data_IF_233635326329
#
_entry.id   IF_233635326329
#
_cell.length_a   1.000
_cell.length_b   1.000
_cell.length_c   1.000
_cell.angle_alpha   90.00
_cell.angle_beta   90.00
_cell.angle_gamma   90.00
#
_symmetry.space_group_name_H-M   'P 1'
#
loop_
_entity.id
_entity.type
_entity.pdbx_description
1 polymer ?
#
# COMPACT_ATOMS: atom_id res chain seq x y z
N UNK A 1 -4.62 12.60 -8.21
CA UNK A 1 -3.77 12.80 -7.03
C UNK A 1 -3.38 13.35 -6.52
N UNK A 2 -3.76 14.21 -5.64
CA UNK A 2 -2.87 15.72 -5.14
C UNK A 2 -1.50 15.27 -4.74
N UNK A 3 -0.74 15.99 -5.50
CA UNK A 3 0.81 16.10 -5.09
C UNK A 3 1.32 17.01 -4.62
N UNK A 4 2.16 16.43 -3.29
CA UNK A 4 3.32 17.70 -2.87
C UNK A 4 3.96 17.97 -3.71
N UNK A 5 4.63 19.48 -3.53
CA UNK A 5 5.61 19.80 -4.44
C UNK A 5 6.82 19.02 -4.64
N UNK A 6 7.68 18.25 -3.90
CA UNK A 6 8.51 17.36 -3.89
C UNK A 6 8.00 16.42 -5.42
N UNK A 7 6.45 15.72 -5.13
CA UNK A 7 6.27 14.67 -5.80
C UNK A 7 6.11 15.12 -7.20
N UNK A 8 5.55 16.04 -7.18
CA UNK A 8 5.70 17.15 -8.70
C UNK A 8 6.67 17.07 -9.39
N UNK A 9 7.85 18.03 -8.33
CA UNK A 9 9.16 17.80 -8.95
C UNK A 9 9.79 16.41 -9.96
N UNK A 10 9.27 15.60 -9.03
CA UNK A 10 9.67 13.85 -9.26
C UNK A 10 9.19 13.88 -10.51
N UNK A 11 7.69 13.82 -10.68
CA UNK A 11 6.82 13.57 -11.36
C UNK A 11 7.32 14.80 -12.97
N UNK A 12 7.56 16.04 -12.75
CA UNK A 12 8.07 16.69 -14.00
C UNK A 12 9.38 16.24 -14.33
N UNK A 13 9.96 15.84 -13.68
CA UNK A 13 11.51 15.73 -14.15
C UNK A 13 11.75 14.02 -14.83
N UNK A 14 10.42 13.06 -14.47
CA UNK A 14 10.85 12.10 -14.62
C UNK A 14 10.45 11.27 -16.25
N UNK A 15 9.60 12.12 -17.15
CA UNK A 15 10.02 11.86 -18.68
C UNK A 15 11.06 11.89 -19.28
N UNK A 16 12.19 13.45 -18.96
CA UNK A 16 13.35 13.36 -19.34
C UNK A 16 13.93 12.39 -18.72
N UNK A 17 14.18 12.10 -17.42
CA UNK A 17 14.97 11.10 -16.77
C UNK A 17 16.07 11.92 -15.45
N UNK A 18 15.51 13.74 -15.69
CA UNK A 18 16.36 14.38 -14.53
C UNK A 18 15.96 14.02 -13.30
N UNK A 19 17.41 14.42 -12.76
CA UNK A 19 16.88 14.23 -11.37
C UNK A 19 16.10 15.38 -10.73
N UNK A 20 15.65 14.63 -9.68
CA UNK A 20 15.12 15.47 -8.91
C UNK A 20 15.56 15.70 -7.66
N UNK A 21 16.23 16.82 -7.21
CA UNK A 21 16.28 16.90 -5.61
C UNK A 21 15.42 16.99 -4.28
N UNK A 22 15.12 16.37 -3.63
CA UNK A 22 13.68 16.66 -2.70
C UNK A 22 14.39 17.62 -1.87
N UNK A 23 15.81 17.94 -1.22
CA UNK A 23 16.25 18.48 -0.37
C UNK A 23 16.27 18.35 0.82
N UNK A 24 15.96 17.05 1.30
CA UNK A 24 15.33 16.42 2.48
C UNK A 24 13.61 16.11 2.56
N UNK A 25 13.17 16.30 1.81
CA UNK A 25 12.12 16.28 1.89
C UNK A 25 11.79 14.68 1.31
N UNK A 26 10.14 14.36 2.55
CA UNK A 26 9.49 13.25 2.12
C UNK A 26 8.63 12.93 0.76
N UNK A 27 9.05 11.59 0.10
CA UNK A 27 8.35 11.35 -1.45
C UNK A 27 8.05 10.24 -0.70
N UNK A 28 6.74 9.68 -0.94
CA UNK A 28 5.61 8.42 -0.92
C UNK A 28 6.50 7.26 -1.58
N UNK A 29 6.70 6.24 -1.59
CA UNK A 29 7.12 5.39 -1.87
C UNK A 29 6.11 4.41 -3.27
N UNK A 30 4.84 5.21 -3.18
CA UNK A 30 3.59 4.65 -4.02
C UNK A 30 4.18 5.81 -5.12
N UNK A 31 4.35 6.74 -5.27
CA UNK A 31 4.76 8.02 -6.19
C UNK A 31 6.20 7.25 -6.93
N UNK A 32 7.02 6.66 -6.43
CA UNK A 32 8.22 5.84 -7.00
C UNK A 32 7.29 4.57 -7.87
N UNK A 33 6.66 3.59 -6.99
CA UNK A 33 6.33 2.50 -7.26
C UNK A 33 5.11 3.36 -8.97
N UNK A 34 4.81 3.88 -9.13
CA UNK A 34 3.57 4.33 -9.80
C UNK A 34 4.26 4.57 -11.47
N UNK A 35 5.51 5.64 -10.95
CA UNK A 35 6.60 5.94 -11.95
C UNK A 35 6.79 4.76 -12.94
N UNK A 36 7.41 3.96 -11.72
CA UNK A 36 8.36 2.65 -12.23
C UNK A 36 7.77 1.59 -12.92
N UNK A 37 6.31 1.52 -12.71
CA UNK A 37 5.47 0.67 -13.60
C UNK A 37 4.47 1.52 -14.63
N UNK A 38 4.33 2.98 -15.14
CA UNK A 38 4.47 3.22 -16.06
C UNK A 38 3.64 4.15 -15.76
N UNK A 39 3.19 5.02 -14.75
CA UNK A 39 1.95 5.65 -14.64
C UNK A 39 1.99 7.38 -15.31
N UNK A 40 3.27 7.30 -16.05
CA UNK A 40 3.91 8.81 -16.76
C UNK A 40 4.65 8.03 -17.83
N UNK A 41 4.23 9.10 -19.34
CA UNK A 41 4.58 8.32 -20.69
C UNK A 41 5.81 9.09 -20.70
N UNK A 42 7.29 8.40 -21.07
CA UNK A 42 8.14 9.36 -21.10
C UNK A 42 7.70 10.28 -22.28
N UNK A 43 9.12 11.46 -22.42
CA UNK A 43 8.94 12.01 -23.82
C UNK A 43 9.71 11.55 -25.01
N UNK A 44 8.89 12.00 -25.97
CA UNK A 44 9.77 11.11 -27.23
C UNK A 44 11.11 12.27 -26.68
N UNK A 45 11.86 10.81 -27.09
CA UNK A 45 13.67 10.96 -27.00
C UNK A 45 13.90 10.95 -26.10
N UNK A 46 13.21 11.04 -25.03
CA UNK A 46 13.87 10.85 -23.63
C UNK A 46 14.18 9.56 -22.92
N UNK A 47 15.17 9.69 -21.81
CA UNK A 47 15.74 8.24 -21.08
C UNK A 47 15.07 8.60 -19.95
N UNK A 48 13.60 8.22 -19.68
CA UNK A 48 12.84 8.43 -18.67
C UNK A 48 13.27 7.52 -17.77
N UNK A 49 13.34 7.93 -16.45
CA UNK A 49 14.12 7.00 -15.10
C UNK A 49 13.38 8.36 -13.99
N UNK A 50 13.72 7.27 -12.87
CA UNK A 50 12.99 7.61 -11.59
C UNK A 50 14.54 8.07 -10.95
N UNK A 51 14.84 9.63 -10.76
CA UNK A 51 16.26 9.91 -10.31
C UNK A 51 15.87 10.12 -9.38
N UNK A 52 16.43 10.17 -7.92
CA UNK A 52 16.04 11.14 -6.91
C UNK A 52 16.97 11.38 -5.95
N UNK A 53 17.35 12.57 -5.34
CA UNK A 53 18.74 12.93 -4.91
C UNK A 53 17.93 13.74 -3.04
N UNK A 54 18.73 13.56 -2.17
CA UNK A 54 18.44 13.78 -0.77
C UNK A 54 17.09 13.44 -0.29
N UNK A 55 15.87 12.43 -0.60
CA UNK A 55 14.83 12.05 -0.36
C UNK A 55 15.12 11.31 0.64
N UNK A 56 13.85 11.65 1.99
CA UNK A 56 13.40 10.52 2.56
C UNK A 56 12.03 10.17 2.24
N UNK A 57 12.19 8.76 1.70
CA UNK A 57 11.10 7.83 0.61
C UNK A 57 10.42 7.08 2.01
N UNK A 58 9.00 7.65 2.38
CA UNK A 58 7.85 7.33 3.17
C UNK A 58 7.44 6.25 2.90
N UNK A 59 6.85 5.09 3.62
CA UNK A 59 6.42 3.42 3.29
C UNK A 59 7.31 2.38 2.28
N UNK A 60 6.79 1.73 1.87
CA UNK A 60 7.42 0.18 1.31
C UNK A 60 7.37 0.83 0.20
N UNK A 61 8.73 0.60 -0.55
CA UNK A 61 8.58 0.48 -2.32
C UNK A 61 8.93 -1.02 -2.51
N UNK A 62 7.19 -1.48 -3.09
CA UNK A 62 7.19 -2.54 -2.99
C UNK A 62 7.45 -2.57 -4.76
N UNK A 63 7.66 -3.86 -5.64
CA UNK A 63 7.71 -4.08 -7.01
C UNK A 63 7.72 -5.66 -6.95
N UNK A 64 6.69 -6.39 -6.15
CA UNK A 64 6.93 -7.78 -5.80
C UNK A 64 5.94 -8.52 -7.80
N UNK A 65 6.27 -9.15 -7.80
CA UNK A 65 5.61 -10.04 -8.91
C UNK A 65 5.40 -8.65 -10.39
N UNK A 66 5.58 -7.34 -10.32
CA UNK A 66 5.64 -6.73 -11.21
C UNK A 66 6.92 -6.17 -12.01
N UNK A 67 7.02 -5.71 -13.23
CA UNK A 67 8.14 -4.92 -13.77
C UNK A 67 8.05 -3.70 -13.78
N UNK A 68 9.44 -3.62 -13.48
CA UNK A 68 10.10 -2.17 -13.42
C UNK A 68 10.15 -1.66 -14.81
N UNK A 69 9.70 -0.69 -15.50
CA UNK A 69 9.51 -0.50 -16.59
C UNK A 69 11.03 0.46 -17.24
N UNK A 70 11.10 0.98 -16.02
CA UNK A 70 12.05 2.22 -16.24
C UNK A 70 12.94 2.05 -14.97
N UNK A 71 14.39 2.42 -15.58
CA UNK A 71 15.57 3.03 -14.28
C UNK A 71 15.22 3.68 -12.95
N UNK A 72 15.45 2.98 -11.81
CA UNK A 72 15.20 3.74 -10.53
C UNK A 72 17.00 4.06 -10.17
N UNK A 73 17.21 5.24 -9.64
CA UNK A 73 18.86 5.97 -9.01
C UNK A 73 18.01 6.60 -7.75
N UNK A 74 18.75 6.15 -6.86
CA UNK A 74 18.37 6.79 -5.69
C UNK A 74 19.76 7.33 -4.88
N UNK A 75 19.99 8.73 -4.94
CA UNK A 75 21.49 9.11 -4.39
C UNK A 75 20.94 9.65 -2.81
N UNK A 76 21.93 9.60 -1.73
CA UNK A 76 22.06 10.38 -0.75
C UNK A 76 20.34 10.25 -0.14
N UNK A 77 20.01 9.00 -0.08
CA UNK A 77 18.78 8.93 0.58
C UNK A 77 18.47 7.96 1.16
N UNK A 78 17.60 8.25 2.26
CA UNK A 78 16.99 7.54 3.48
C UNK A 78 15.55 6.37 2.90
N UNK A 79 15.45 5.53 3.25
CA UNK A 79 14.31 4.66 3.26
C UNK A 79 13.21 4.10 4.42
N UNK A 80 12.36 4.15 4.62
CA UNK A 80 11.63 4.60 6.12
C UNK A 80 11.16 2.78 6.17
N UNK A 81 11.42 2.45 5.07
CA UNK A 81 10.47 0.88 5.14
C UNK A 81 11.59 -0.25 3.96
N UNK A 82 11.76 -1.63 4.55
CA UNK A 82 12.49 -2.54 3.88
C UNK A 82 12.09 -2.37 1.92
N UNK A 83 13.08 -2.55 1.44
CA UNK A 83 12.29 -2.55 0.31
C UNK A 83 11.99 -4.60 -0.42
N UNK A 84 11.01 -4.11 -1.42
CA UNK A 84 10.84 -5.28 -1.73
C UNK A 84 10.75 -5.68 -3.23
N UNK A 85 11.85 -6.33 -3.74
CA UNK A 85 11.99 -7.04 -4.99
C UNK A 85 11.64 -8.08 -5.71
N UNK A 86 10.91 -8.98 -4.51
CA UNK A 86 10.82 -10.41 -5.09
C UNK A 86 9.67 -10.58 -6.29
N UNK A 87 10.88 -11.93 -7.41
CA UNK A 87 9.73 -11.76 -8.18
C UNK A 87 9.50 -10.50 -9.34
N UNK A 88 10.23 -9.56 -9.44
CA UNK A 88 10.51 -8.02 -10.01
C UNK A 88 11.17 -8.37 -11.36
N UNK A 89 10.98 -8.11 -12.27
CA UNK A 89 11.57 -7.98 -13.26
C UNK A 89 11.99 -5.86 -13.43
N UNK A 90 13.36 -6.22 -13.14
CA UNK A 90 13.90 -4.98 -13.37
C UNK A 90 14.95 -4.82 -14.17
N UNK A 91 14.91 -3.15 -14.64
CA UNK A 91 16.10 -2.97 -15.94
C UNK A 91 17.14 -2.62 -14.54
N UNK A 92 17.57 -1.13 -14.39
CA UNK A 92 18.08 -0.93 -13.63
C UNK A 92 18.00 -0.15 -12.06
N UNK A 93 18.55 -1.15 -10.95
CA UNK A 93 18.53 -0.60 -9.55
C UNK A 93 19.65 0.18 -8.62
N UNK A 94 20.00 0.96 -8.86
CA UNK A 94 21.02 1.87 -8.17
C UNK A 94 20.51 2.41 -7.16
N UNK A 95 21.33 2.24 -6.04
CA UNK A 95 21.19 2.50 -4.90
C UNK A 95 22.56 3.66 -4.40
N UNK A 96 22.96 4.31 -4.22
CA UNK A 96 23.96 4.86 -3.63
C UNK A 96 24.00 5.85 -2.55
N UNK A 97 24.99 5.95 -1.64
CA UNK A 97 25.28 6.30 -0.55
C UNK A 97 23.32 6.41 -0.18
N UNK A 98 22.65 5.35 0.05
CA UNK A 98 21.91 5.22 0.25
C UNK A 98 21.55 4.83 1.85
N UNK A 99 20.56 5.09 3.35
CA UNK A 99 19.89 4.64 4.40
C UNK A 99 19.16 3.74 4.18
N UNK A 100 19.15 2.21 4.01
CA UNK A 100 18.40 1.22 3.61
C UNK A 100 18.29 0.35 4.96
N UNK A 101 16.36 0.10 5.68
CA UNK A 101 16.57 -0.39 6.84
C UNK A 101 16.51 -1.92 5.98
N UNK A 102 17.18 -2.50 6.89
CA UNK A 102 17.71 -4.62 6.56
C UNK A 102 16.55 -4.94 5.82
N UNK A 103 16.90 -5.81 4.81
CA UNK A 103 16.17 -6.43 3.51
C UNK A 103 15.47 -7.28 4.48
N UNK A 104 13.86 -6.93 4.08
CA UNK A 104 13.05 -8.16 4.80
C UNK A 104 13.71 -9.75 4.52
N UNK A 105 14.60 -9.84 5.58
CA UNK A 105 13.89 -11.81 5.68
C UNK A 105 12.16 -11.59 6.17
N UNK A 106 12.18 -12.47 5.32
CA UNK A 106 10.34 -13.31 5.53
C UNK A 106 10.08 -13.77 6.86
N UNK A 107 9.95 -12.71 8.02
CA UNK A 107 10.11 -13.19 9.48
C UNK A 107 8.49 -14.02 9.16
N UNK A 108 8.46 -15.06 9.43
CA UNK A 108 6.72 -15.55 9.29
C UNK A 108 6.39 -15.52 10.96
N UNK A 109 5.59 -14.25 11.07
CA UNK A 109 4.74 -14.35 12.07
C UNK A 109 4.20 -15.31 12.17
N UNK A 110 4.68 -16.10 13.86
CA UNK A 110 3.82 -17.03 14.51
C UNK A 110 2.32 -16.69 14.32
N UNK A 111 1.38 -17.92 13.79
CA UNK A 111 -0.15 -17.48 14.10
C UNK A 111 -0.57 -17.16 15.40
N UNK A 112 -1.11 -16.41 15.58
CA UNK A 112 -1.43 -15.84 17.22
C UNK A 112 -2.34 -16.74 17.36
N UNK A 113 -2.21 -17.64 18.39
CA UNK A 113 -3.58 -18.42 18.75
C UNK A 113 -4.32 -17.57 19.82
N UNK A 114 -5.88 -17.69 18.50
CA UNK A 114 -6.91 -16.72 19.03
C UNK A 114 -7.47 -17.29 20.72
N UNK A 115 -7.32 -16.13 21.31
CA UNK A 115 -7.29 -16.45 22.64
C UNK A 115 -9.26 -15.74 22.29
N UNK A 116 -9.80 -16.89 22.94
CA UNK A 116 -10.98 -16.67 22.61
C UNK A 116 -12.04 -15.48 23.66
N UNK A 117 -12.17 -14.50 22.87
CA UNK A 117 -13.46 -13.90 23.31
C UNK A 117 -14.75 -14.37 23.78
N UNK A 118 -14.99 -14.53 25.31
CA UNK A 118 -16.40 -15.25 26.12
C UNK A 118 -16.94 -13.81 25.60
N UNK A 119 -18.27 -14.28 24.90
CA UNK A 119 -19.62 -13.06 24.77
C UNK A 119 -20.41 -13.70 26.22
N UNK A 120 -21.22 -12.72 26.94
CA UNK A 120 -21.49 -12.41 27.69
C UNK A 120 -23.26 -13.10 27.49
N UNK A 121 -23.97 -14.11 27.78
CA UNK A 121 -25.29 -14.68 27.33
C UNK A 121 -26.29 -13.04 27.27
N UNK A 122 -26.68 -12.58 26.39
CA UNK A 122 -27.62 -11.99 26.84
C UNK A 122 -29.01 -12.58 27.55
N UNK A 123 -29.46 -12.00 28.48
CA UNK A 123 -30.36 -12.47 28.80
C UNK A 123 -31.36 -12.26 28.26
N UNK A 124 -32.54 -13.08 28.71
CA UNK A 124 -33.82 -13.01 27.91
C UNK A 124 -34.91 -12.02 28.51
N UNK A 125 -35.91 -11.98 27.44
CA UNK A 125 -37.10 -11.19 28.22
C UNK A 125 -38.63 -11.90 26.95
N UNK A 126 -39.39 -12.26 27.96
CA UNK A 126 -40.52 -12.81 26.54
C UNK A 126 -41.41 -11.73 25.86
N UNK A 127 -42.04 -11.77 25.04
CA UNK A 127 -43.21 -11.65 24.38
C UNK A 127 -44.43 -12.85 23.57
N UNK A 128 -45.41 -11.97 24.17
CA UNK A 128 -46.20 -13.08 24.28
C UNK A 128 -47.15 -13.45 22.78
N UNK A 129 -48.08 -14.25 23.25
CA UNK A 129 -49.12 -14.90 21.43
C UNK A 129 -50.07 -15.43 21.85
N UNK A 130 -51.24 -14.29 22.20
CA UNK A 130 -52.45 -14.84 22.99
C UNK A 130 -53.20 -15.30 21.56
N UNK A 131 -53.57 -16.45 21.54
CA UNK A 131 -55.37 -17.07 20.66
C UNK A 131 -55.67 -18.61 21.15
N UNK A 132 -56.39 -18.85 21.05
CA UNK A 132 -57.87 -18.43 21.22
C UNK A 132 -59.31 -19.18 21.53
N UNK A 133 -59.93 -18.50 21.74
CA UNK A 133 -61.24 -19.11 23.03
C UNK A 133 -62.28 -20.37 21.58
N UNK A 134 -62.52 -21.76 22.19
CA UNK A 134 -63.56 -21.96 21.36
C UNK A 134 -64.57 -22.47 22.59
N UNK A 135 -65.89 -21.35 22.52
CA UNK A 135 -67.33 -22.09 22.75
C UNK A 135 -67.86 -22.21 21.31
N UNK A 136 -69.10 -23.10 20.89
CA UNK A 136 -69.91 -23.77 21.69
C UNK A 136 -70.93 -23.79 20.75
N UNK A 137 -71.17 -24.74 19.77
CA UNK A 137 -72.53 -24.63 19.43
C UNK A 137 -73.57 -25.78 19.79
N UNK A 138 -74.69 -25.70 20.50
CA UNK A 138 -75.91 -26.46 20.76
C UNK A 138 -76.95 -25.84 19.89
N UNK A 139 -77.23 -26.92 18.96
CA UNK A 139 -79.04 -26.72 19.02
C UNK A 139 -79.58 -28.25 18.53
N UNK A 140 -80.32 -29.11 19.50
CA UNK A 140 -80.96 -29.90 19.23
C UNK A 140 -82.33 -29.47 19.11
N UNK A 141 -82.91 -30.56 17.83
CA UNK A 141 -84.60 -30.05 17.89
C UNK A 141 -85.70 -30.35 18.73
#
# INVERSE_FOLDING_TARGET
MDLSAPEQALWSAFPRGEWADAEGAEIPADVITALLLGAAEPEPGGRAAVRLLNARVTGRLDLMGGTARYPLICERSTFTAPLRFVETTTRTIRLIDCDIPSMERAVERPAGRDRGVRLPALAGSPLAGRAGVHRGRGVRA
#
